data_IF_727555148086
#
_entry.id   IF_727555148086
#
_cell.length_a   1.000
_cell.length_b   1.000
_cell.length_c   1.000
_cell.angle_alpha   90.00
_cell.angle_beta   90.00
_cell.angle_gamma   90.00
#
_symmetry.space_group_name_H-M   'P 1'
#
loop_
_entity.id
_entity.type
_entity.pdbx_description
1 polymer ?
#
# COMPACT_ATOMS: atom_id res chain seq x y z
N UNK A 1 -41.44 -11.30 -13.51
CA UNK A 1 -41.64 -10.17 -14.89
C UNK A 1 -40.71 -8.86 -15.02
N UNK A 2 -39.79 -9.37 -15.86
CA UNK A 2 -38.87 -8.02 -16.40
C UNK A 2 -39.72 -7.25 -16.91
N UNK A 3 -40.20 -6.34 -17.20
CA UNK A 3 -40.71 -4.71 -17.63
C UNK A 3 -39.26 -4.42 -17.73
N UNK A 4 -39.27 -4.60 -19.21
CA UNK A 4 -37.82 -3.39 -19.70
C UNK A 4 -38.70 -2.12 -19.99
N UNK A 5 -37.87 -1.43 -19.70
CA UNK A 5 -38.77 0.00 -19.97
C UNK A 5 -38.22 0.35 -21.15
N UNK A 6 -39.02 1.28 -21.85
CA UNK A 6 -38.86 1.93 -23.09
C UNK A 6 -37.26 2.34 -23.05
N UNK A 7 -36.48 2.28 -24.01
CA UNK A 7 -35.11 2.51 -24.22
C UNK A 7 -35.40 4.24 -24.42
N UNK A 8 -36.43 4.62 -25.24
CA UNK A 8 -36.80 6.31 -25.09
C UNK A 8 -36.90 7.14 -23.82
N UNK A 9 -37.84 6.44 -22.98
CA UNK A 9 -37.74 6.89 -21.65
C UNK A 9 -36.81 7.18 -20.77
N UNK A 10 -36.29 6.00 -20.84
CA UNK A 10 -34.79 5.53 -19.79
C UNK A 10 -34.02 6.93 -20.60
N UNK A 11 -33.97 7.31 -21.46
CA UNK A 11 -32.94 8.38 -22.15
C UNK A 11 -33.21 9.48 -21.74
N UNK A 12 -34.68 9.99 -22.17
CA UNK A 12 -35.23 11.44 -21.15
C UNK A 12 -34.89 11.25 -19.51
N UNK A 13 -34.91 10.18 -18.97
CA UNK A 13 -34.84 10.44 -17.77
C UNK A 13 -33.51 10.45 -16.69
N UNK A 14 -32.37 10.12 -18.07
CA UNK A 14 -31.44 9.96 -17.98
C UNK A 14 -30.44 11.54 -17.59
N UNK A 15 -31.61 11.89 -19.17
CA UNK A 15 -30.86 13.24 -19.22
C UNK A 15 -31.30 14.43 -18.22
N UNK A 16 -32.89 14.02 -17.72
CA UNK A 16 -33.54 14.84 -16.63
C UNK A 16 -32.14 14.76 -15.32
N UNK A 17 -31.70 13.33 -14.77
CA UNK A 17 -30.90 13.34 -13.89
C UNK A 17 -29.50 13.67 -14.28
N UNK A 18 -29.28 13.96 -15.59
CA UNK A 18 -27.83 14.68 -15.87
C UNK A 18 -28.13 16.11 -15.12
N UNK A 19 -29.44 16.92 -16.20
CA UNK A 19 -29.03 17.85 -15.58
C UNK A 19 -29.69 18.71 -14.57
N UNK A 20 -29.96 17.71 -13.59
CA UNK A 20 -30.23 17.77 -12.00
C UNK A 20 -28.55 18.11 -11.18
N UNK A 21 -28.05 16.86 -11.71
CA UNK A 21 -26.75 16.72 -11.44
C UNK A 21 -25.35 18.06 -11.45
N UNK A 22 -25.75 18.15 -13.06
CA UNK A 22 -25.02 19.52 -13.46
C UNK A 22 -25.86 20.68 -12.83
N UNK A 23 -26.65 21.13 -11.97
CA UNK A 23 -27.18 22.34 -11.84
C UNK A 23 -27.18 21.77 -10.33
N UNK A 24 -26.76 21.45 -9.67
CA UNK A 24 -26.50 21.04 -8.25
C UNK A 24 -25.28 22.07 -7.73
N UNK A 25 -25.03 22.89 -7.33
CA UNK A 25 -23.60 23.88 -6.81
C UNK A 25 -22.99 22.73 -5.95
N UNK A 26 -21.43 22.50 -6.38
CA UNK A 26 -20.88 21.67 -5.80
C UNK A 26 -20.42 22.46 -4.59
N UNK A 27 -20.89 21.45 -3.31
CA UNK A 27 -20.10 21.95 -2.38
C UNK A 27 -18.35 21.92 -2.47
N UNK A 28 -18.56 23.15 -2.23
CA UNK A 28 -16.73 23.19 -1.83
C UNK A 28 -16.20 22.25 -0.37
N UNK A 29 -15.04 21.56 -0.48
CA UNK A 29 -14.77 20.60 0.58
C UNK A 29 -14.01 22.12 1.14
N UNK A 30 -14.38 22.04 2.78
CA UNK A 30 -13.30 22.57 3.65
C UNK A 30 -12.08 22.93 3.69
N UNK A 31 -11.60 21.51 3.03
CA UNK A 31 -10.01 21.21 2.68
C UNK A 31 -9.48 22.02 1.45
N UNK A 32 -10.46 22.28 0.46
CA UNK A 32 -10.00 23.21 -0.50
C UNK A 32 -9.87 24.63 -0.25
N UNK A 33 -10.47 25.30 0.97
CA UNK A 33 -9.99 26.77 1.02
C UNK A 33 -8.93 26.39 2.52
N UNK A 34 -8.28 25.72 2.52
CA UNK A 34 -7.27 25.87 3.49
C UNK A 34 -5.78 26.00 2.52
N UNK A 35 -5.50 26.66 3.03
CA UNK A 35 -3.85 27.39 1.97
C UNK A 35 -2.91 26.68 2.72
N UNK A 36 -3.11 26.64 4.27
CA UNK A 36 -1.88 26.05 5.03
C UNK A 36 -1.56 24.54 4.48
N UNK A 37 -0.27 24.18 4.45
CA UNK A 37 0.01 22.71 3.91
C UNK A 37 -0.66 21.83 5.39
N UNK A 38 -1.17 20.89 4.87
CA UNK A 38 -1.86 19.83 5.77
C UNK A 38 -0.44 19.32 6.78
N UNK A 39 -0.44 19.10 7.71
CA UNK A 39 0.18 18.98 8.89
C UNK A 39 0.66 17.42 8.25
N UNK A 40 1.85 16.81 8.23
CA UNK A 40 2.36 15.30 8.00
C UNK A 40 3.02 14.88 9.22
N UNK A 41 2.32 13.15 9.13
CA UNK A 41 3.25 12.37 10.52
C UNK A 41 4.68 11.87 10.14
N UNK A 42 5.53 12.02 10.98
CA UNK A 42 6.29 11.43 10.84
C UNK A 42 6.73 9.69 11.53
N UNK A 43 7.29 9.24 10.00
CA UNK A 43 7.66 7.65 9.85
C UNK A 43 9.27 7.84 9.81
N UNK A 44 9.70 6.49 10.52
CA UNK A 44 10.63 6.16 11.31
C UNK A 44 10.74 4.62 10.89
N UNK A 45 11.35 3.56 9.79
CA UNK A 45 11.50 2.42 9.88
C UNK A 45 12.99 1.91 10.01
N UNK A 46 13.14 1.04 10.95
CA UNK A 46 14.32 0.20 11.21
C UNK A 46 14.43 -0.88 10.99
N UNK A 47 15.07 -1.92 10.70
CA UNK A 47 15.06 -3.61 10.72
C UNK A 47 15.72 -3.80 12.49
N UNK A 48 14.84 -4.51 12.79
CA UNK A 48 14.65 -5.23 13.99
C UNK A 48 16.34 -5.46 13.87
N UNK A 49 17.25 -4.93 15.04
CA UNK A 49 18.36 -5.08 15.33
C UNK A 49 18.87 -6.82 15.92
N UNK A 50 17.71 -7.45 16.90
CA UNK A 50 17.88 -8.52 17.62
C UNK A 50 17.91 -9.39 16.29
N UNK A 51 17.17 -9.88 14.96
CA UNK A 51 17.33 -10.42 14.10
C UNK A 51 18.03 -10.23 12.39
N UNK A 52 18.11 -9.15 12.41
CA UNK A 52 19.40 -8.37 11.40
C UNK A 52 20.63 -7.78 11.62
N UNK A 53 21.36 -8.13 11.19
CA UNK A 53 22.72 -7.75 12.25
C UNK A 53 23.19 -6.49 10.96
N UNK A 54 22.31 -6.10 10.09
CA UNK A 54 22.29 -4.81 9.34
C UNK A 54 21.37 -4.30 9.37
N UNK A 55 21.70 -2.71 10.04
CA UNK A 55 20.50 -1.51 9.27
C UNK A 55 20.46 -1.15 7.94
N UNK A 56 19.26 -0.64 7.71
CA UNK A 56 18.72 -0.09 6.36
C UNK A 56 20.05 1.06 6.73
N UNK A 57 21.24 1.13 5.39
CA UNK A 57 21.40 2.45 5.33
C UNK A 57 21.50 2.45 3.89
N UNK A 58 21.05 3.96 3.40
CA UNK A 58 20.68 4.15 2.33
C UNK A 58 21.66 3.63 0.97
N UNK A 59 20.47 3.07 0.13
CA UNK A 59 21.32 2.49 -0.84
C UNK A 59 22.08 1.19 -0.97
N UNK A 60 22.02 0.77 0.39
CA UNK A 60 22.53 -0.92 0.78
C UNK A 60 21.32 -1.61 0.44
N UNK A 61 21.16 -2.84 0.09
CA UNK A 61 19.98 -3.75 -0.03
C UNK A 61 20.23 -4.61 1.27
N UNK A 62 19.04 -4.82 2.11
CA UNK A 62 18.94 -6.00 3.14
C UNK A 62 19.33 -7.41 2.78
N UNK A 63 20.10 -8.04 3.19
CA UNK A 63 20.58 -9.62 2.49
C UNK A 63 19.67 -10.10 3.55
N UNK A 64 18.84 -10.99 2.88
CA UNK A 64 17.92 -12.27 3.87
C UNK A 64 18.43 -13.32 3.27
N UNK A 65 18.29 -14.33 3.94
CA UNK A 65 18.18 -15.80 3.30
C UNK A 65 17.05 -16.22 2.56
N UNK A 66 17.20 -16.90 1.64
CA UNK A 66 15.69 -17.44 1.17
C UNK A 66 15.10 -18.36 2.29
N UNK A 67 13.67 -17.89 2.29
CA UNK A 67 13.21 -18.31 3.31
C UNK A 67 13.08 -17.51 4.87
N UNK A 68 13.59 -16.50 4.64
CA UNK A 68 14.10 -15.69 5.12
C UNK A 68 12.67 -14.43 5.38
N UNK A 69 12.16 -13.63 6.74
CA UNK A 69 11.53 -12.96 7.38
C UNK A 69 11.86 -11.96 7.50
N UNK A 70 12.07 -10.13 6.94
CA UNK A 70 12.43 -9.20 7.55
C UNK A 70 11.47 -8.57 8.64
N UNK A 71 12.17 -8.16 9.54
CA UNK A 71 11.56 -7.64 10.98
C UNK A 71 11.45 -6.28 11.25
N UNK A 72 10.20 -5.42 10.59
CA UNK A 72 10.54 -4.12 10.89
C UNK A 72 10.35 -3.01 11.77
N UNK A 73 10.70 -2.50 12.44
CA UNK A 73 10.15 -1.74 13.77
C UNK A 73 9.69 -0.42 13.43
N UNK A 74 8.61 -0.20 12.88
CA UNK A 74 7.74 1.26 12.61
C UNK A 74 7.38 2.07 13.56
N UNK A 75 8.36 3.40 13.80
CA UNK A 75 8.05 3.85 14.79
C UNK A 75 8.00 5.43 14.28
N UNK A 76 6.94 6.67 14.93
CA UNK A 76 6.94 7.61 14.67
C UNK A 76 5.93 8.80 15.44
N UNK A 77 5.14 9.74 14.94
CA UNK A 77 4.23 10.44 15.76
C UNK A 77 3.37 11.15 14.24
N UNK A 78 1.82 11.33 14.77
CA UNK A 78 1.18 11.95 14.51
C UNK A 78 0.76 13.18 15.10
N UNK A 79 1.19 14.23 14.62
CA UNK A 79 1.31 16.03 15.55
C UNK A 79 0.19 16.21 15.73
N UNK A 80 -0.19 16.80 16.98
CA UNK A 80 -1.61 17.26 17.23
C UNK A 80 -1.95 18.58 16.50
N UNK A 81 -1.83 18.83 15.70
CA UNK A 81 -2.02 19.34 14.73
C UNK A 81 -3.09 19.10 13.51
N UNK A 82 -2.36 17.66 13.47
CA UNK A 82 -3.05 17.28 12.24
C UNK A 82 -4.57 16.22 13.20
N UNK A 83 -4.37 15.72 14.43
CA UNK A 83 -5.22 15.28 15.55
C UNK A 83 -6.58 16.54 15.96
N UNK A 84 -6.06 17.56 15.28
CA UNK A 84 -7.05 19.13 16.31
C UNK A 84 -8.20 18.81 14.86
N UNK A 85 -7.81 18.86 13.09
CA UNK A 85 -8.32 19.33 12.25
C UNK A 85 -9.25 17.93 11.59
N UNK A 86 -9.16 16.81 12.26
CA UNK A 86 -9.86 15.77 12.15
C UNK A 86 -11.16 15.49 12.80
N UNK A 87 -12.21 15.12 11.62
CA UNK A 87 -13.74 15.35 12.05
C UNK A 87 -14.09 14.24 13.07
N UNK A 88 -13.01 12.87 12.48
CA UNK A 88 -13.57 11.60 13.33
C UNK A 88 -12.18 11.00 14.14
N UNK A 89 -12.69 11.00 15.31
CA UNK A 89 -11.36 10.20 16.08
C UNK A 89 -10.75 8.94 15.17
N UNK A 90 -9.43 8.46 15.36
CA UNK A 90 -9.06 7.34 15.08
C UNK A 90 -8.96 6.54 15.88
N UNK A 91 -9.50 5.38 15.90
CA UNK A 91 -8.92 4.05 16.90
C UNK A 91 -7.66 3.65 17.41
N UNK A 92 -7.11 3.46 16.19
CA UNK A 92 -5.77 2.38 15.40
C UNK A 92 -4.92 3.10 14.82
N UNK A 93 -4.11 2.99 14.51
CA UNK A 93 -2.77 3.20 13.97
C UNK A 93 -2.70 2.07 12.93
N UNK A 94 -2.49 2.01 11.82
CA UNK A 94 -2.13 1.17 10.66
C UNK A 94 -0.67 1.49 9.96
N UNK A 95 -0.63 0.13 9.66
CA UNK A 95 1.01 0.12 8.91
C UNK A 95 0.83 -0.72 7.21
N UNK A 96 0.68 -0.32 6.13
CA UNK A 96 0.51 -1.44 5.16
C UNK A 96 2.15 -1.77 4.97
N UNK A 97 2.35 -3.16 4.20
CA UNK A 97 3.78 -3.10 3.24
C UNK A 97 3.08 -4.01 2.27
N UNK A 98 3.88 -3.38 1.05
CA UNK A 98 3.98 -4.24 -0.43
C UNK A 98 5.22 -4.85 -0.67
N UNK A 99 5.50 -6.04 -1.05
CA UNK A 99 6.71 -6.43 -1.61
C UNK A 99 6.58 -6.64 -3.43
N UNK A 100 7.44 -6.03 -4.03
CA UNK A 100 7.91 -6.02 -5.17
C UNK A 100 9.31 -6.45 -6.00
N UNK A 101 9.26 -7.16 -6.91
CA UNK A 101 10.70 -7.58 -7.45
C UNK A 101 10.91 -6.32 -7.99
N UNK A 102 12.36 -5.75 -8.37
CA UNK A 102 13.42 -4.89 -8.90
C UNK A 102 13.48 -5.52 -10.09
N UNK A 103 13.45 -6.71 -10.31
CA UNK A 103 13.56 -6.89 -12.02
C UNK A 103 12.84 -6.97 -12.88
N UNK A 104 12.70 -6.44 -14.01
CA UNK A 104 11.95 -6.25 -15.07
C UNK A 104 11.53 -7.97 -15.53
N UNK A 105 10.29 -8.34 -15.01
CA UNK A 105 8.86 -8.93 -16.67
C UNK A 105 8.03 -9.86 -15.70
N UNK A 106 7.24 -9.17 -15.19
CA UNK A 106 5.55 -9.39 -15.59
C UNK A 106 4.94 -8.75 -16.36
N UNK A 107 4.98 -8.71 -17.46
CA UNK A 107 4.36 -7.26 -18.19
C UNK A 107 2.85 -7.63 -17.70
N UNK A 108 2.07 -6.22 -17.80
CA UNK A 108 0.74 -5.84 -18.15
C UNK A 108 0.65 -6.95 -18.99
N UNK A 109 -0.28 -7.38 -19.12
CA UNK A 109 -1.73 -8.02 -19.58
C UNK A 109 -2.48 -7.06 -19.56
N UNK A 110 -2.93 -6.02 -19.66
CA UNK A 110 -3.97 -5.46 -19.48
C UNK A 110 -4.54 -5.72 -21.44
N UNK A 111 -4.80 -6.37 -21.51
CA UNK A 111 -6.20 -6.72 -22.57
C UNK A 111 -7.46 -7.44 -22.74
N UNK A 112 -8.40 -6.35 -22.46
CA UNK A 112 -9.44 -6.96 -22.75
C UNK A 112 -9.40 -6.85 -24.60
N UNK A 113 -9.26 -8.26 -24.55
CA UNK A 113 -9.93 -8.34 -26.50
C UNK A 113 -9.81 -10.01 -27.08
N UNK A 114 -10.86 -10.57 -27.15
CA UNK A 114 -11.44 -11.44 -28.11
C UNK A 114 -10.19 -11.80 -28.89
N UNK A 115 -9.99 -12.72 -29.34
CA UNK A 115 -10.32 -13.98 -30.87
C UNK A 115 -8.94 -15.37 -30.39
N UNK A 116 -10.16 -16.23 -30.84
CA UNK A 116 -9.39 -17.60 -30.93
C UNK A 116 -8.35 -17.69 -32.53
N UNK A 117 -7.25 -18.61 -32.03
CA UNK A 117 -6.94 -19.74 -33.22
C UNK A 117 -5.76 -20.08 -33.23
N UNK A 118 -6.31 -21.62 -33.04
CA UNK A 118 -4.92 -22.67 -32.71
C UNK A 118 -3.83 -22.88 -33.56
N UNK A 119 -1.85 -23.26 -33.36
CA UNK A 119 -1.86 -24.61 -33.82
C UNK A 119 -0.89 -25.02 -32.79
N UNK A 120 -0.36 -26.20 -32.48
CA UNK A 120 0.65 -26.95 -31.74
C UNK A 120 1.94 -26.29 -31.96
N UNK A 121 2.94 -26.41 -30.77
CA UNK A 121 4.29 -26.80 -30.47
C UNK A 121 4.50 -26.65 -28.95
N UNK A 122 4.70 -27.41 -28.19
CA UNK A 122 5.72 -27.61 -27.30
C UNK A 122 6.10 -26.57 -26.13
N UNK A 123 4.88 -26.73 -25.18
CA UNK A 123 5.08 -25.53 -24.19
C UNK A 123 5.30 -26.55 -23.04
N UNK A 124 6.99 -26.49 -22.66
CA UNK A 124 7.27 -27.37 -21.27
C UNK A 124 6.91 -26.79 -20.46
N UNK A 125 6.22 -27.46 -19.75
CA UNK A 125 5.38 -27.42 -18.55
C UNK A 125 5.51 -27.44 -17.47
N UNK A 126 6.91 -26.53 -17.00
CA UNK A 126 7.65 -26.66 -16.27
C UNK A 126 7.59 -25.16 -15.45
N UNK A 127 6.16 -25.23 -14.82
CA UNK A 127 6.05 -24.04 -13.44
C UNK A 127 5.38 -22.75 -13.87
N UNK A 128 4.82 -21.92 -14.68
CA UNK A 128 3.74 -20.70 -14.06
C UNK A 128 3.61 -20.88 -13.15
N UNK A 129 4.58 -20.90 -11.23
CA UNK A 129 3.89 -20.87 -10.28
C UNK A 129 3.82 -19.19 -10.32
N UNK A 130 2.27 -18.85 -10.10
CA UNK A 130 1.91 -17.81 -9.28
C UNK A 130 2.90 -16.86 -8.62
N UNK A 131 3.11 -15.96 -9.46
CA UNK A 131 4.14 -15.10 -8.29
C UNK A 131 3.32 -13.85 -7.93
N UNK A 132 2.79 -14.48 -6.69
CA UNK A 132 2.92 -13.60 -5.52
C UNK A 132 1.76 -12.58 -5.83
N UNK A 133 0.29 -12.72 -5.74
CA UNK A 133 -0.75 -11.94 -5.74
C UNK A 133 0.05 -10.99 -4.18
N UNK A 134 -0.61 -9.25 -4.92
CA UNK A 134 -0.14 -8.68 -4.03
C UNK A 134 -0.50 -9.34 -2.18
N UNK A 135 0.73 -9.47 -1.50
CA UNK A 135 -0.14 -10.10 -0.61
C UNK A 135 -1.18 -10.21 0.47
N UNK A 136 -2.59 -10.34 0.51
CA UNK A 136 -3.70 -10.58 0.98
C UNK A 136 -3.58 -10.27 2.52
N UNK A 137 -2.28 -9.13 3.05
CA UNK A 137 -1.79 -9.25 4.49
C UNK A 137 -2.81 -8.09 4.52
N UNK A 138 -3.80 -8.02 5.52
CA UNK A 138 -4.23 -6.60 5.93
C UNK A 138 -3.55 -5.57 6.68
N UNK A 139 -3.58 -4.61 6.97
CA UNK A 139 -2.62 -3.58 7.81
C UNK A 139 -2.26 -4.18 8.90
N UNK A 140 -1.44 -4.09 9.70
CA UNK A 140 -0.88 -3.87 11.21
C UNK A 140 -1.28 -3.31 11.61
N UNK A 141 -1.76 -3.22 12.65
CA UNK A 141 -2.48 -2.18 13.91
C UNK A 141 -1.53 -2.44 14.91
N UNK A 142 -1.79 -1.03 15.48
CA UNK A 142 -1.38 -1.10 16.56
C UNK A 142 -1.70 -0.20 17.26
N UNK A 143 -1.90 0.34 18.98
CA UNK A 143 -2.29 1.34 19.75
C UNK A 143 -1.77 2.88 19.44
N UNK A 144 -1.85 3.99 19.93
CA UNK A 144 -1.35 5.07 20.08
C UNK A 144 -1.27 5.67 21.35
N UNK A 145 -0.06 6.10 21.58
CA UNK A 145 0.02 7.03 22.85
C UNK A 145 -0.74 8.35 22.83
N UNK A 146 -1.15 9.01 23.95
CA UNK A 146 -2.12 10.51 23.76
C UNK A 146 -0.89 11.56 23.29
N UNK A 147 0.09 11.45 23.19
CA UNK A 147 1.08 12.62 22.72
C UNK A 147 0.99 12.34 21.21
N UNK A 148 0.22 11.09 20.59
CA UNK A 148 0.55 10.94 18.75
C UNK A 148 1.63 10.23 18.50
N UNK A 149 2.45 9.29 19.92
CA UNK A 149 3.19 8.60 19.10
C UNK A 149 2.83 7.07 19.14
N UNK A 150 3.63 5.88 17.97
CA UNK A 150 3.12 4.81 17.58
C UNK A 150 4.45 4.26 17.38
N UNK A 151 4.20 2.44 18.17
CA UNK A 151 5.20 1.87 17.57
C UNK A 151 4.57 0.21 16.70
N UNK A 152 5.03 0.20 15.73
CA UNK A 152 4.31 -1.25 15.06
C UNK A 152 5.95 -2.17 14.83
N UNK A 153 5.47 -3.38 15.09
CA UNK A 153 6.56 -4.62 14.47
C UNK A 153 6.00 -5.20 13.84
N UNK A 154 6.43 -5.22 12.41
CA UNK A 154 6.10 -6.01 11.32
C UNK A 154 6.98 -6.86 11.16
N UNK A 155 6.64 -7.98 10.65
CA UNK A 155 6.97 -9.69 9.96
C UNK A 155 6.64 -9.28 8.79
N UNK A 156 7.53 -9.48 8.52
CA UNK A 156 7.49 -9.77 6.73
C UNK A 156 6.63 -10.94 6.26
N UNK A 157 6.28 -11.53 5.13
CA UNK A 157 5.98 -13.30 4.87
C UNK A 157 7.47 -13.31 4.20
N UNK A 158 7.65 -14.84 4.62
CA UNK A 158 9.11 -15.67 4.24
C UNK A 158 9.29 -15.18 2.52
N UNK A 159 10.46 -14.75 1.88
CA UNK A 159 10.68 -14.50 0.63
C UNK A 159 11.61 -16.33 -0.04
N UNK A 160 10.90 -16.71 -1.07
CA UNK A 160 10.91 -17.81 -1.02
C UNK A 160 12.12 -17.86 -2.38
N UNK A 161 11.47 -16.63 -3.27
CA UNK A 161 12.42 -16.61 -4.42
C UNK A 161 13.65 -15.65 -4.39
N UNK A 162 15.31 -16.05 -4.59
CA UNK A 162 15.67 -15.37 -5.01
C UNK A 162 16.16 -14.32 -6.21
N UNK A 163 16.47 -13.07 -5.45
CA UNK A 163 16.36 -11.72 -6.81
C UNK A 163 16.16 -10.72 -5.51
N UNK A 164 16.52 -9.67 -6.21
CA UNK A 164 16.31 -7.98 -5.80
C UNK A 164 14.45 -7.83 -5.06
N UNK A 165 14.31 -6.87 -4.28
CA UNK A 165 12.55 -6.63 -4.21
C UNK A 165 12.84 -5.28 -3.51
N UNK A 166 11.40 -4.49 -3.62
CA UNK A 166 11.32 -3.19 -3.20
C UNK A 166 10.27 -3.54 -2.25
N UNK A 167 10.39 -2.84 -0.95
CA UNK A 167 9.17 -2.86 0.15
C UNK A 167 9.08 -1.95 0.25
N UNK A 168 7.55 -1.34 -0.07
CA UNK A 168 6.68 -0.06 0.16
C UNK A 168 5.83 -0.17 1.47
N UNK A 169 6.43 1.23 1.88
CA UNK A 169 5.56 1.14 3.50
C UNK A 169 4.27 2.17 3.16
N UNK A 170 2.85 2.19 3.78
CA UNK A 170 2.23 3.33 4.00
C UNK A 170 1.48 3.04 5.35
N UNK A 171 1.42 4.55 5.89
CA UNK A 171 0.78 5.19 6.90
C UNK A 171 -0.49 4.95 7.17
N UNK A 172 -1.70 5.05 7.97
CA UNK A 172 -2.44 4.92 7.84
C UNK A 172 -3.26 4.68 9.45
N UNK A 173 -4.61 4.86 9.38
CA UNK A 173 -5.36 4.66 10.19
C UNK A 173 -6.91 3.89 10.33
N UNK A 174 -7.31 3.64 11.38
CA UNK A 174 -8.61 3.03 11.97
C UNK A 174 -9.27 3.98 12.47
N UNK A 175 -10.47 4.57 11.72
CA UNK A 175 -11.63 5.57 12.51
C UNK A 175 -12.50 4.89 13.58
N UNK A 176 -12.87 5.41 14.22
CA UNK A 176 -14.24 4.98 15.37
C UNK A 176 -15.12 4.25 14.41
N UNK A 177 -15.44 4.60 13.36
CA UNK A 177 -16.73 4.09 12.62
C UNK A 177 -15.86 2.45 11.61
N UNK A 178 -14.66 2.31 11.84
CA UNK A 178 -14.20 1.17 10.72
C UNK A 178 -13.31 1.93 9.95
N UNK A 179 -14.04 2.67 9.32
CA UNK A 179 -13.35 3.19 7.56
C UNK A 179 -11.53 3.17 8.49
N UNK A 180 -11.18 3.06 7.23
CA UNK A 180 -9.62 2.73 6.99
C UNK A 180 -8.75 3.77 5.61
N UNK A 181 -8.16 5.18 6.59
CA UNK A 181 -7.61 6.08 5.83
C UNK A 181 -5.78 6.16 5.77
N UNK A 182 -5.46 6.43 4.50
CA UNK A 182 -4.18 6.89 4.45
C UNK A 182 -4.03 8.00 5.06
N UNK A 183 -2.72 7.93 6.25
CA UNK A 183 -2.23 9.46 6.67
C UNK A 183 -0.91 9.61 6.08
N UNK A 184 -0.99 11.00 5.25
CA UNK A 184 0.03 11.80 4.71
C UNK A 184 1.22 11.55 5.88
N UNK A 185 2.12 11.44 5.66
CA UNK A 185 4.04 11.11 6.22
C UNK A 185 4.75 11.69 5.38
N UNK A 186 6.02 11.77 6.37
CA UNK A 186 7.15 12.17 5.83
C UNK A 186 8.25 10.69 6.30
N UNK A 187 9.19 10.62 5.82
CA UNK A 187 10.43 9.50 6.36
C UNK A 187 11.11 10.60 6.89
N UNK A 188 11.97 9.90 8.38
CA UNK A 188 12.68 10.82 9.09
C UNK A 188 14.36 11.09 8.74
N UNK A 189 14.55 10.44 7.35
CA UNK A 189 15.27 10.36 6.73
C UNK A 189 15.46 11.01 4.81
N UNK A 190 14.62 12.21 5.37
CA UNK A 190 14.69 13.74 4.47
C UNK A 190 13.36 13.10 2.97
N UNK A 191 13.28 12.86 2.85
CA UNK A 191 11.97 12.69 1.89
C UNK A 191 10.63 13.23 2.33
N UNK A 192 9.55 14.35 1.81
CA UNK A 192 8.16 14.12 1.76
C UNK A 192 7.79 13.19 0.40
N UNK A 193 7.67 12.01 1.00
CA UNK A 193 7.11 10.85 0.00
C UNK A 193 5.92 10.34 0.90
N UNK A 194 4.85 9.83 0.20
CA UNK A 194 4.03 9.09 0.78
C UNK A 194 4.39 7.52 1.33
N UNK A 195 5.47 7.44 0.29
CA UNK A 195 5.98 5.56 -0.23
C UNK A 195 7.38 5.46 0.34
N UNK A 196 8.11 5.14 1.02
CA UNK A 196 9.55 4.37 1.41
C UNK A 196 9.56 3.27 0.56
N UNK A 197 10.49 2.94 -0.30
CA UNK A 197 10.86 1.68 -0.96
C UNK A 197 12.47 1.08 -0.35
N UNK A 198 12.41 0.09 0.23
CA UNK A 198 13.48 -0.45 0.82
C UNK A 198 13.93 -1.60 -0.31
N UNK A 199 15.40 -1.38 -0.51
CA UNK A 199 15.57 -2.81 -1.67
C UNK A 199 16.39 -3.56 -0.93
N UNK A 200 15.97 -5.18 -0.67
CA UNK A 200 16.42 -6.10 -0.38
C UNK A 200 16.80 -7.53 -1.45
N UNK A 201 17.96 -7.70 -0.98
CA UNK A 201 18.20 -9.29 -1.71
C UNK A 201 18.46 -10.34 -1.13
N UNK A 202 17.33 -11.67 -1.55
CA UNK A 202 17.30 -12.54 -1.11
C UNK A 202 18.50 -13.48 -1.81
N UNK A 203 19.15 -14.10 -1.15
CA UNK A 203 20.48 -14.78 -1.59
C UNK A 203 20.16 -16.47 -0.81
N UNK A 204 20.61 -17.11 -1.77
CA UNK A 204 20.51 -18.28 -0.97
C UNK A 204 21.32 -18.50 0.03
N UNK A 205 21.29 -19.48 0.83
CA UNK A 205 21.78 -19.87 2.62
C UNK A 205 22.85 -20.40 2.13
N UNK A 206 24.46 -19.37 2.29
CA UNK A 206 25.54 -20.04 2.45
C UNK A 206 25.99 -20.63 3.97
N UNK A 207 24.94 -21.58 4.74
CA UNK A 207 25.33 -22.37 5.37
C UNK A 207 26.37 -23.52 5.00
N UNK A 208 27.44 -23.52 4.73
CA UNK A 208 28.20 -24.65 5.15
C UNK A 208 28.33 -24.77 6.74
N UNK A 209 27.76 -26.22 7.32
CA UNK A 209 27.36 -26.48 8.64
C UNK A 209 29.39 -27.10 8.61
#
# INVERSE_FOLDING_TARGET
MNQSIDPKIRAELLLQIMEGVLKMPFPVPRCLTCTEALPCASLRLVCDPDIHDRTFSKGIPLEIDRGGSIVILASGTIPKSMLSCIQIPFSVVLLWYTIRPEGGSTSLASSDSIKKSGDDADADNTHQMNFLSPSLMGPIAASMSSNGTFFIKVKSQPLMKEGRYSINFRLGCRDIRGGEWEIPHHFQENSPTSACSFPVNVVRSNRTK
#
